data_IF_810618918423
#
_entry.id   IF_810618918423
#
_cell.length_a   1.000
_cell.length_b   1.000
_cell.length_c   1.000
_cell.angle_alpha   90.00
_cell.angle_beta   90.00
_cell.angle_gamma   90.00
#
_symmetry.space_group_name_H-M   'P 1'
#
loop_
_entity.id
_entity.type
_entity.pdbx_description
1 polymer ?
#
# COMPACT_ATOMS: atom_id res chain seq x y z
N UNK A 1 9.22 -77.79 -3.26
CA UNK A 1 8.51 -77.04 -3.19
C UNK A 1 8.71 -75.91 -2.03
N UNK A 2 9.18 -74.74 -2.28
CA UNK A 2 9.07 -73.39 -1.19
C UNK A 2 9.94 -72.48 -1.36
N UNK A 3 9.61 -71.52 -2.64
CA UNK A 3 9.51 -70.25 -2.44
C UNK A 3 10.84 -69.45 -2.12
N UNK A 4 11.60 -68.61 -2.63
CA UNK A 4 12.59 -67.68 -2.12
C UNK A 4 11.95 -66.25 -2.45
N UNK A 5 12.00 -65.46 -1.06
CA UNK A 5 11.31 -63.91 -1.41
C UNK A 5 12.25 -63.28 -2.15
N UNK A 6 11.96 -62.97 -2.96
CA UNK A 6 12.97 -61.36 -3.39
C UNK A 6 12.40 -60.11 -2.86
N UNK A 7 13.57 -59.69 -1.99
CA UNK A 7 12.91 -57.91 -1.75
C UNK A 7 13.32 -57.03 -2.86
N UNK A 8 12.53 -56.53 -3.48
CA UNK A 8 12.75 -55.20 -4.56
C UNK A 8 13.03 -53.97 -3.33
N UNK A 9 14.26 -53.16 -3.62
CA UNK A 9 14.59 -52.39 -2.80
C UNK A 9 14.01 -51.53 -4.15
N UNK A 10 12.59 -50.73 -3.82
CA UNK A 10 12.67 -49.26 -4.78
C UNK A 10 13.43 -47.66 -3.38
N UNK A 11 14.70 -47.70 -4.01
CA UNK A 11 15.44 -46.47 -4.32
C UNK A 11 14.73 -45.20 -4.95
N UNK A 12 13.28 -44.90 -4.30
CA UNK A 12 12.83 -44.14 -4.58
C UNK A 12 13.97 -42.54 -4.43
N UNK A 13 14.49 -42.09 -5.93
CA UNK A 13 14.91 -40.87 -5.87
C UNK A 13 14.34 -39.92 -5.49
N UNK A 14 14.50 -39.11 -4.01
CA UNK A 14 14.22 -37.83 -4.24
C UNK A 14 14.76 -36.93 -4.83
N UNK A 15 14.08 -36.34 -6.12
CA UNK A 15 14.45 -35.56 -6.89
C UNK A 15 14.49 -34.32 -5.56
N UNK A 16 15.68 -33.81 -5.38
CA UNK A 16 16.03 -32.49 -4.56
C UNK A 16 15.47 -31.43 -5.17
N UNK A 17 14.13 -30.47 -4.86
CA UNK A 17 14.20 -29.41 -4.80
C UNK A 17 15.12 -28.16 -5.17
N UNK A 18 15.35 -27.33 -5.98
CA UNK A 18 16.60 -26.65 -5.92
C UNK A 18 15.78 -25.31 -4.62
N UNK A 19 16.85 -25.50 -3.79
CA UNK A 19 16.48 -24.40 -3.36
C UNK A 19 17.07 -22.54 -3.01
N UNK A 20 16.14 -22.45 -3.88
CA UNK A 20 16.77 -21.13 -4.47
C UNK A 20 16.02 -20.18 -3.68
N UNK A 21 16.83 -19.78 -2.55
CA UNK A 21 16.75 -19.01 -1.64
C UNK A 21 17.43 -17.50 -2.18
N UNK A 22 17.50 -17.45 -3.44
CA UNK A 22 17.91 -16.04 -3.83
C UNK A 22 17.58 -14.66 -3.45
N UNK A 23 16.09 -14.63 -3.01
CA UNK A 23 16.10 -13.98 -2.07
C UNK A 23 16.35 -13.56 -0.99
N UNK A 24 17.06 -14.72 -0.19
CA UNK A 24 18.37 -14.29 1.16
C UNK A 24 19.07 -13.39 0.83
N UNK A 25 19.66 -14.07 -0.19
CA UNK A 25 20.74 -12.99 -0.86
C UNK A 25 20.54 -11.64 -1.68
N UNK A 26 19.04 -11.16 -0.95
CA UNK A 26 18.49 -9.34 -0.94
C UNK A 26 19.51 -8.89 0.11
N UNK A 27 20.24 -8.19 -0.19
CA UNK A 27 21.21 -6.93 0.59
C UNK A 27 19.96 -5.84 0.74
N UNK A 28 20.32 -4.86 1.85
CA UNK A 28 19.46 -3.95 2.04
C UNK A 28 19.15 -3.29 0.69
N UNK A 29 17.69 -3.36 0.30
CA UNK A 29 17.79 -2.20 -0.90
C UNK A 29 17.98 -1.28 -0.88
N UNK A 30 18.87 -0.49 -2.02
CA UNK A 30 19.25 1.17 -2.11
C UNK A 30 18.02 1.89 -1.62
N UNK A 31 18.41 2.70 -1.19
CA UNK A 31 16.95 3.77 -1.73
C UNK A 31 17.24 4.91 -2.43
N UNK A 32 16.18 4.46 -3.26
CA UNK A 32 16.32 5.18 -4.40
C UNK A 32 15.40 5.85 -4.71
N UNK A 33 16.09 7.24 -3.84
CA UNK A 33 15.21 9.04 -3.36
C UNK A 33 15.69 9.21 -4.54
N UNK A 34 15.36 8.73 -6.12
CA UNK A 34 15.23 9.89 -6.98
C UNK A 34 14.57 11.45 -6.23
N UNK A 35 15.15 12.23 -6.33
CA UNK A 35 14.58 13.88 -5.85
C UNK A 35 14.02 14.20 -7.28
N UNK A 36 13.88 13.77 -8.58
CA UNK A 36 13.14 14.08 -9.60
C UNK A 36 11.80 14.22 -9.88
N UNK A 37 11.60 12.28 -8.79
CA UNK A 37 10.27 11.70 -9.24
C UNK A 37 9.21 12.28 -9.00
N UNK A 38 8.15 12.55 -9.70
CA UNK A 38 7.10 12.91 -9.49
C UNK A 38 6.90 14.79 -10.10
N UNK A 39 8.35 15.38 -9.69
CA UNK A 39 8.27 17.22 -10.16
C UNK A 39 8.19 17.61 -11.78
N UNK A 40 8.62 16.50 -12.37
CA UNK A 40 8.14 17.19 -14.13
C UNK A 40 7.43 15.78 -14.65
N UNK A 41 6.88 16.34 -15.94
CA UNK A 41 6.19 15.17 -16.77
C UNK A 41 6.89 14.00 -16.99
N UNK A 42 7.29 12.85 -17.38
CA UNK A 42 7.60 11.71 -18.16
C UNK A 42 7.20 11.40 -19.83
N UNK A 43 7.58 11.17 -20.67
CA UNK A 43 7.34 10.72 -21.89
C UNK A 43 5.86 10.21 -22.22
N UNK A 44 5.22 9.47 -21.07
CA UNK A 44 3.98 9.70 -21.01
C UNK A 44 2.63 10.26 -20.12
N UNK A 45 1.69 11.05 -20.49
CA UNK A 45 1.05 11.91 -19.50
C UNK A 45 0.19 11.06 -18.83
N UNK A 46 -0.86 11.94 -17.50
CA UNK A 46 -2.01 11.02 -16.82
C UNK A 46 -3.12 11.91 -17.54
N UNK A 47 -3.90 11.64 -16.91
CA UNK A 47 -5.34 12.08 -17.37
C UNK A 47 -5.95 13.24 -16.33
N UNK A 48 -5.21 13.19 -15.16
CA UNK A 48 -5.24 14.30 -14.48
C UNK A 48 -3.88 14.70 -13.91
N UNK A 49 -3.70 15.48 -12.94
CA UNK A 49 -2.62 15.35 -11.59
C UNK A 49 -2.70 14.53 -10.44
N UNK A 50 -2.58 13.79 -10.62
CA UNK A 50 -1.53 12.50 -9.73
C UNK A 50 0.12 12.51 -9.48
N UNK A 51 0.51 11.41 -8.50
CA UNK A 51 1.74 10.78 -8.04
C UNK A 51 2.72 12.02 -8.17
N UNK A 52 2.13 13.47 -7.89
CA UNK A 52 3.31 14.32 -7.85
C UNK A 52 3.81 14.34 -6.55
N UNK A 53 5.49 14.70 -5.97
CA UNK A 53 5.70 15.11 -4.47
C UNK A 53 6.16 16.39 -4.52
N UNK A 54 6.09 17.39 -3.37
CA UNK A 54 6.99 17.70 -3.28
C UNK A 54 8.19 18.10 -2.58
N UNK A 55 8.84 17.79 -3.16
CA UNK A 55 10.17 17.86 -3.14
C UNK A 55 11.27 18.88 -3.76
N UNK A 56 11.74 19.72 -2.68
CA UNK A 56 12.38 20.75 -3.58
C UNK A 56 13.51 20.13 -4.51
N UNK A 57 13.61 20.76 -5.10
CA UNK A 57 14.55 20.34 -6.87
C UNK A 57 16.13 20.33 -5.87
N UNK A 58 16.86 19.26 -4.95
CA UNK A 58 17.64 19.51 -4.73
C UNK A 58 18.53 18.10 -4.10
N UNK A 59 19.76 17.68 -4.21
CA UNK A 59 19.93 16.72 -3.81
C UNK A 59 19.95 16.33 -2.49
N UNK A 60 18.81 15.53 -1.70
CA UNK A 60 19.28 14.57 -0.34
C UNK A 60 19.84 13.47 -0.08
N UNK A 61 21.08 13.14 0.44
CA UNK A 61 21.60 12.35 0.41
C UNK A 61 21.38 11.57 1.79
N UNK A 62 21.28 9.81 2.06
CA UNK A 62 20.98 9.51 2.79
C UNK A 62 20.10 9.27 4.02
N UNK A 63 18.78 8.90 3.14
CA UNK A 63 17.23 8.91 3.37
C UNK A 63 17.55 8.70 5.26
N UNK A 64 16.12 9.66 5.50
CA UNK A 64 15.69 10.13 7.30
C UNK A 64 14.91 11.04 6.67
N UNK A 65 13.16 10.87 7.45
CA UNK A 65 12.36 11.62 7.54
C UNK A 65 11.58 12.19 6.61
N UNK A 66 10.54 11.88 6.07
CA UNK A 66 9.83 12.50 4.74
C UNK A 66 10.28 14.22 4.75
N UNK A 67 10.00 14.53 3.37
CA UNK A 67 9.95 16.13 3.66
C UNK A 67 8.68 16.49 4.14
N UNK A 68 7.88 17.62 4.47
CA UNK A 68 7.06 17.98 5.22
C UNK A 68 5.92 17.95 3.81
N UNK A 69 4.77 17.21 4.03
CA UNK A 69 3.49 17.16 2.80
C UNK A 69 4.22 16.59 1.33
N UNK A 70 5.77 15.82 1.48
CA UNK A 70 6.56 15.36 0.73
C UNK A 70 5.40 14.07 -0.17
N UNK A 71 4.43 13.67 0.00
CA UNK A 71 3.41 12.71 -0.64
C UNK A 71 1.87 12.78 -0.20
N UNK A 72 1.85 13.92 -1.24
CA UNK A 72 0.35 14.71 -1.18
C UNK A 72 -0.88 13.86 -1.25
N UNK A 73 -0.69 12.39 -1.16
CA UNK A 73 -1.84 11.31 -1.66
C UNK A 73 -1.65 10.52 -0.40
N UNK A 74 -0.94 10.41 0.55
CA UNK A 74 -0.97 10.21 1.75
C UNK A 74 -1.99 10.71 2.52
N UNK A 75 -2.87 9.56 3.76
CA UNK A 75 -4.24 9.70 4.00
C UNK A 75 -4.17 9.05 5.12
N UNK A 76 -4.00 9.65 6.54
CA UNK A 76 -4.39 9.00 8.00
C UNK A 76 -5.28 8.67 8.20
N UNK A 77 -5.93 7.31 8.58
CA UNK A 77 -7.49 6.52 9.18
C UNK A 77 -7.34 6.53 10.54
N UNK A 78 -8.22 6.90 11.19
CA UNK A 78 -8.87 6.72 12.45
C UNK A 78 -9.79 7.25 13.20
N UNK A 79 -10.50 7.51 14.07
CA UNK A 79 -11.44 7.00 14.79
C UNK A 79 -11.97 9.13 15.49
N UNK A 80 -13.24 9.57 15.32
CA UNK A 80 -12.85 10.24 15.79
C UNK A 80 -14.64 10.42 17.05
N UNK A 81 -14.85 10.94 17.53
CA UNK A 81 -16.01 11.36 18.15
C UNK A 81 -17.07 12.64 17.77
N UNK A 82 -18.50 12.61 18.19
CA UNK A 82 -19.31 13.46 17.91
C UNK A 82 -19.14 14.90 18.51
N UNK A 83 -18.37 14.49 19.99
CA UNK A 83 -17.81 16.10 20.37
C UNK A 83 -16.88 16.38 20.27
N UNK A 84 -15.65 15.45 19.12
CA UNK A 84 -14.04 15.98 19.50
C UNK A 84 -13.90 15.11 18.12
N UNK A 85 -14.27 15.96 16.69
CA UNK A 85 -13.48 16.70 15.28
C UNK A 85 -12.66 16.13 15.14
N UNK A 86 -11.27 15.40 15.99
CA UNK A 86 -9.98 15.07 16.03
C UNK A 86 -9.68 13.86 15.69
N UNK A 87 -8.80 13.29 15.17
CA UNK A 87 -8.09 11.68 14.78
C UNK A 87 -7.42 12.21 15.58
N UNK A 88 -7.40 11.22 17.26
CA UNK A 88 -6.27 11.43 17.81
C UNK A 88 -5.07 10.24 18.05
N UNK A 89 -6.07 9.52 17.02
CA UNK A 89 -4.63 8.22 16.44
C UNK A 89 -4.85 7.96 15.26
N UNK A 90 -3.76 7.76 14.58
CA UNK A 90 -3.89 7.64 13.18
C UNK A 90 -3.74 5.51 13.36
N UNK A 91 -4.94 4.88 13.18
CA UNK A 91 -4.97 3.04 13.36
C UNK A 91 -4.54 2.64 11.79
N UNK A 92 -4.86 3.21 10.58
CA UNK A 92 -4.27 2.27 9.22
C UNK A 92 -3.66 3.38 8.62
N UNK A 93 -3.19 4.18 7.51
CA UNK A 93 -2.93 4.48 6.80
C UNK A 93 -4.07 4.19 5.28
N UNK A 94 -4.57 5.13 4.15
CA UNK A 94 -4.87 5.26 2.98
C UNK A 94 -4.52 6.09 1.69
N UNK A 95 -4.82 6.06 1.16
CA UNK A 95 -4.46 6.89 -0.29
C UNK A 95 -5.31 7.41 -1.11
N UNK A 96 -5.23 8.81 -1.20
CA UNK A 96 -6.41 9.48 -1.82
C UNK A 96 -6.47 9.45 -3.35
N UNK A 97 -7.59 8.82 -3.49
CA UNK A 97 -8.00 8.78 -5.29
C UNK A 97 -8.53 10.04 -5.83
N UNK A 98 -9.65 10.68 -5.40
CA UNK A 98 -10.20 11.96 -6.09
C UNK A 98 -10.72 12.32 -4.28
N UNK A 99 -11.34 13.81 -5.25
CA UNK A 99 -11.90 14.54 -4.16
C UNK A 99 -13.01 14.32 -3.11
N UNK A 100 -13.34 12.65 -3.67
CA UNK A 100 -14.55 12.13 -2.52
C UNK A 100 -14.15 10.94 -1.61
N UNK A 101 -13.04 10.34 -2.58
CA UNK A 101 -12.55 8.90 -2.26
C UNK A 101 -11.20 8.80 -2.13
N UNK A 102 -10.92 7.79 -0.93
CA UNK A 102 -9.64 7.03 -0.41
C UNK A 102 -9.63 5.45 -0.79
N UNK A 103 -8.50 5.25 -0.83
CA UNK A 103 -8.63 3.60 -0.70
C UNK A 103 -7.73 3.14 0.56
N UNK A 104 -8.30 2.28 1.33
CA UNK A 104 -7.70 1.33 2.06
C UNK A 104 -7.87 -0.12 2.28
N UNK A 105 -6.88 -0.98 2.84
CA UNK A 105 -7.47 -2.23 3.48
C UNK A 105 -8.69 -2.72 3.86
N UNK A 106 -8.87 -3.68 3.37
CA UNK A 106 -10.78 -3.85 4.21
C UNK A 106 -10.82 -4.12 5.57
N UNK A 107 -9.37 -4.58 6.00
CA UNK A 107 -9.27 -4.90 7.55
C UNK A 107 -9.21 -3.36 8.49
N UNK A 108 -9.20 -2.43 8.05
CA UNK A 108 -8.76 -0.96 8.47
C UNK A 108 -10.30 -0.73 8.89
N UNK A 109 -11.49 -1.23 8.20
CA UNK A 109 -12.74 -0.48 8.18
C UNK A 109 -13.62 -1.05 9.25
N UNK A 110 -12.68 -0.45 10.38
CA UNK A 110 -13.95 -0.93 11.75
C UNK A 110 -14.88 -0.14 11.97
N UNK A 111 -15.82 -1.27 12.35
CA UNK A 111 -17.26 -0.46 12.22
C UNK A 111 -17.15 -0.57 14.26
N UNK A 112 -17.73 0.51 14.50
CA UNK A 112 -18.14 1.06 16.24
C UNK A 112 -19.18 2.50 16.00
N UNK A 113 -20.57 1.83 16.70
CA UNK A 113 -21.88 2.34 17.26
C UNK A 113 -21.20 4.20 17.46
N UNK A 114 -20.30 3.73 18.29
CA UNK A 114 -20.14 5.08 19.30
C UNK A 114 -18.63 6.00 18.61
N UNK A 115 -18.19 5.72 17.47
CA UNK A 115 -17.35 6.68 16.78
C UNK A 115 -17.36 6.48 15.73
N UNK A 116 -16.81 7.76 15.03
CA UNK A 116 -16.95 7.89 13.05
C UNK A 116 -15.44 7.43 13.06
N UNK A 117 -15.52 6.59 11.73
CA UNK A 117 -14.33 6.81 10.54
C UNK A 117 -14.02 7.90 10.03
N UNK A 118 -12.69 8.31 10.25
CA UNK A 118 -12.09 9.70 9.63
C UNK A 118 -11.07 9.62 8.65
N UNK A 119 -10.97 10.21 7.71
CA UNK A 119 -9.69 10.71 7.20
C UNK A 119 -9.15 12.08 7.53
N UNK A 120 -7.60 11.68 7.69
CA UNK A 120 -6.77 12.92 8.05
C UNK A 120 -6.06 13.06 6.81
N UNK A 121 -6.35 14.47 5.85
CA UNK A 121 -5.75 14.83 4.75
C UNK A 121 -4.23 15.49 4.73
N UNK A 122 -3.43 15.85 4.10
CA UNK A 122 -2.58 16.82 4.19
C UNK A 122 -1.85 17.20 5.44
N UNK A 123 -1.69 16.08 6.35
CA UNK A 123 -1.07 15.70 7.55
C UNK A 123 0.60 15.35 7.34
N UNK A 124 1.17 15.51 8.04
CA UNK A 124 2.98 14.90 8.15
C UNK A 124 3.22 15.26 9.60
N UNK A 125 3.01 15.53 10.44
CA UNK A 125 3.63 15.74 12.01
C UNK A 125 2.26 15.83 12.87
N UNK A 126 1.76 14.77 13.51
CA UNK A 126 0.85 14.56 13.97
C UNK A 126 0.51 15.06 15.67
N UNK A 127 2.15 15.33 15.89
CA UNK A 127 1.98 16.20 17.54
C UNK A 127 1.74 17.69 17.15
N UNK A 128 1.97 18.21 16.15
CA UNK A 128 1.19 19.45 15.22
C UNK A 128 0.19 19.82 14.34
N UNK A 129 -0.79 19.22 15.06
CA UNK A 129 -2.12 19.13 13.84
C UNK A 129 -2.78 20.59 14.03
N UNK A 130 -2.37 21.72 14.67
CA UNK A 130 -2.83 22.93 14.58
C UNK A 130 -2.63 23.84 13.55
N UNK A 131 -2.08 23.02 12.14
CA UNK A 131 -2.11 23.68 11.23
C UNK A 131 -3.14 23.51 9.96
N UNK A 132 -4.15 24.50 10.54
CA UNK A 132 -5.21 24.80 9.63
C UNK A 132 -5.13 25.09 8.23
N UNK A 133 -3.69 25.27 7.83
CA UNK A 133 -3.33 25.46 6.37
C UNK A 133 -3.39 24.38 5.32
N UNK A 134 -3.58 23.23 6.09
CA UNK A 134 -3.51 22.27 4.80
C UNK A 134 -3.96 20.99 5.80
N UNK A 135 -3.72 21.02 7.22
CA UNK A 135 -4.47 19.35 7.90
C UNK A 135 -6.02 19.49 7.75
N UNK A 136 -6.95 18.84 7.31
CA UNK A 136 -8.00 18.29 7.22
C UNK A 136 -8.50 17.03 7.86
N UNK A 137 -9.89 17.46 8.60
CA UNK A 137 -10.10 15.94 8.50
C UNK A 137 -11.44 16.20 8.64
N UNK A 138 -12.05 14.44 7.43
CA UNK A 138 -13.17 14.35 6.61
C UNK A 138 -13.89 13.17 7.43
N UNK A 139 -15.54 13.41 7.49
CA UNK A 139 -15.75 12.17 8.04
C UNK A 139 -16.33 11.24 6.60
N UNK A 140 -15.88 9.62 7.05
CA UNK A 140 -16.49 8.68 6.14
C UNK A 140 -17.78 8.49 6.19
N UNK A 141 -18.50 8.50 5.38
CA UNK A 141 -20.27 8.36 5.14
C UNK A 141 -20.47 7.31 4.42
N UNK A 142 -19.51 6.90 3.54
CA UNK A 142 -20.16 5.10 3.52
C UNK A 142 -18.65 4.42 3.39
N UNK A 143 -18.64 3.00 3.58
CA UNK A 143 -17.49 2.28 3.31
C UNK A 143 -17.79 0.88 2.36
N UNK A 144 -17.15 0.97 1.71
CA UNK A 144 -17.53 -0.19 0.28
C UNK A 144 -16.32 -1.05 0.11
N UNK A 145 -16.19 -1.99 1.21
CA UNK A 145 -15.14 -3.00 0.96
C UNK A 145 -15.69 -4.01 -0.15
N UNK A 146 -14.99 -4.55 -0.89
CA UNK A 146 -14.91 -5.91 -1.87
C UNK A 146 -15.73 -6.68 -1.33
N UNK A 147 -16.69 -7.25 -2.12
CA UNK A 147 -17.91 -8.38 -1.98
C UNK A 147 -17.66 -9.34 -2.03
N UNK A 148 -16.17 -9.50 -2.13
CA UNK A 148 -15.16 -10.72 -1.71
C UNK A 148 -14.19 -10.96 -0.54
N UNK A 149 -14.44 -9.76 0.32
CA UNK A 149 -13.50 -9.86 1.30
C UNK A 149 -13.92 -10.66 2.11
N UNK A 150 -12.46 -11.35 2.91
CA UNK A 150 -12.55 -12.59 4.15
C UNK A 150 -11.75 -12.58 5.07
N UNK A 151 -12.23 -11.70 6.05
CA UNK A 151 -10.92 -11.81 7.43
C UNK A 151 -10.57 -12.82 7.46
N UNK A 152 -10.94 -14.56 7.57
CA UNK A 152 -10.31 -15.21 7.90
C UNK A 152 -9.37 -15.98 7.03
N UNK A 153 -9.40 -15.83 5.58
CA UNK A 153 -8.37 -15.84 4.62
C UNK A 153 -7.47 -14.85 4.37
N UNK A 154 -8.09 -13.57 4.77
CA UNK A 154 -7.04 -12.14 4.12
C UNK A 154 -6.91 -12.45 2.55
N UNK A 155 -8.26 -12.84 1.75
CA UNK A 155 -8.31 -12.40 0.56
C UNK A 155 -9.45 -11.23 0.67
N UNK A 156 -9.13 -10.29 -1.17
CA UNK A 156 -9.65 -9.28 -1.11
C UNK A 156 -9.77 -8.40 -0.26
N UNK A 157 -8.50 -8.21 0.24
CA UNK A 157 -8.19 -6.86 1.57
C UNK A 157 -8.39 -5.29 1.10
N UNK A 158 -9.27 -4.95 0.40
CA UNK A 158 -9.18 -3.63 -0.28
C UNK A 158 -10.87 -3.32 -0.04
N UNK A 159 -10.41 -1.71 0.30
CA UNK A 159 -12.00 -0.70 0.87
C UNK A 159 -11.74 0.69 0.13
N UNK A 160 -12.70 0.90 -0.38
CA UNK A 160 -13.01 2.44 -0.81
C UNK A 160 -13.54 3.05 0.33
N UNK A 161 -13.24 4.55 0.40
CA UNK A 161 -13.72 5.04 2.26
C UNK A 161 -14.61 6.56 1.07
N UNK A 162 -15.79 6.82 1.52
CA UNK A 162 -16.16 7.89 0.87
C UNK A 162 -16.39 8.60 1.74
N UNK A 163 -16.27 10.04 1.47
CA UNK A 163 -15.87 11.35 1.98
C UNK A 163 -17.58 12.26 1.59
N UNK A 164 -18.89 12.87 2.77
CA UNK A 164 -19.77 13.30 2.12
C UNK A 164 -19.15 14.84 1.45
N UNK A 165 -18.34 15.20 2.28
CA UNK A 165 -17.52 16.18 2.16
C UNK A 165 -16.70 16.24 1.11
N UNK A 166 -16.38 17.53 0.25
CA UNK A 166 -15.54 17.33 -0.46
C UNK A 166 -14.23 17.75 -0.17
N UNK A 167 -13.05 16.63 -0.54
CA UNK A 167 -11.83 17.01 0.20
C UNK A 167 -11.53 18.08 -1.01
N UNK A 168 -10.65 19.23 -0.02
CA UNK A 168 -9.67 19.96 -0.75
C UNK A 168 -8.76 19.84 -1.44
N UNK A 169 -8.30 19.54 -3.02
CA UNK A 169 -7.35 19.16 -3.28
C UNK A 169 -6.72 20.47 -3.57
N UNK A 170 -5.03 20.53 -3.24
CA UNK A 170 -3.84 21.73 -2.97
C UNK A 170 -2.60 21.16 -3.07
N UNK A 171 -1.58 21.77 -2.85
CA UNK A 171 -0.16 21.00 -3.02
C UNK A 171 0.03 20.23 -1.93
N UNK A 172 -0.85 20.30 -1.15
CA UNK A 172 -0.53 18.98 0.17
C UNK A 172 -1.52 17.79 -0.07
N UNK A 173 -2.45 17.74 -0.53
CA UNK A 173 -3.59 17.38 -0.81
C UNK A 173 -3.70 16.72 -2.31
N UNK A 174 -3.33 15.54 -2.70
CA UNK A 174 -3.41 15.34 -4.06
C UNK A 174 -3.80 13.93 -4.52
N UNK A 175 -4.60 13.29 -5.59
CA UNK A 175 -4.42 11.84 -5.78
C UNK A 175 -3.44 10.93 -6.36
N UNK A 176 -2.95 9.95 -5.77
CA UNK A 176 -2.03 9.00 -6.38
C UNK A 176 -2.84 8.64 -8.15
N UNK A 177 -1.72 8.32 -8.60
CA UNK A 177 -1.89 7.81 -9.77
C UNK A 177 -2.43 6.17 -9.59
N UNK A 178 -3.85 5.72 -10.54
CA UNK A 178 -3.76 4.01 -10.62
C UNK A 178 -3.38 3.44 -12.01
N UNK A 179 -2.71 2.14 -11.72
CA UNK A 179 -2.03 1.41 -13.22
C UNK A 179 -3.37 1.50 -14.11
N UNK A 180 -3.19 1.62 -15.00
CA UNK A 180 -3.62 1.16 -16.35
C UNK A 180 -3.99 -0.15 -17.49
N UNK A 181 -2.64 -0.88 -16.85
CA UNK A 181 -2.08 -1.53 -17.41
C UNK A 181 -1.53 -2.57 -16.30
N UNK A 182 -1.30 -3.98 -16.21
CA UNK A 182 -0.55 -4.62 -15.39
C UNK A 182 1.46 -3.91 -15.07
N UNK A 183 1.69 -3.77 -14.29
CA UNK A 183 2.82 -3.28 -14.02
C UNK A 183 3.86 -4.09 -13.96
N UNK A 184 4.70 -4.05 -15.12
CA UNK A 184 5.71 -5.33 -14.86
C UNK A 184 6.97 -4.72 -13.79
N UNK A 185 6.59 -4.81 -12.57
CA UNK A 185 7.51 -4.59 -11.09
C UNK A 185 8.32 -5.44 -10.27
N UNK A 186 7.91 -6.85 -10.98
CA UNK A 186 8.51 -7.60 -9.83
C UNK A 186 10.31 -7.34 -10.50
N UNK A 187 11.06 -7.44 -9.10
CA UNK A 187 12.43 -6.93 -8.98
C UNK A 187 12.49 -5.61 -8.92
N UNK A 188 11.47 -4.79 -9.11
CA UNK A 188 11.54 -3.13 -8.91
C UNK A 188 11.36 -2.47 -7.29
N UNK A 189 12.03 -1.47 -7.00
CA UNK A 189 12.04 -1.13 -6.15
C UNK A 189 10.48 -0.16 -6.04
N UNK A 190 10.00 -0.57 -5.00
CA UNK A 190 8.18 0.22 -4.45
C UNK A 190 8.53 1.08 -3.47
N UNK A 191 7.88 2.13 -2.82
CA UNK A 191 7.75 2.55 -1.09
C UNK A 191 6.45 2.09 -1.02
N UNK A 192 6.54 2.54 0.53
CA UNK A 192 5.44 2.28 1.44
C UNK A 192 5.85 3.55 2.60
N UNK A 193 5.06 4.02 2.11
CA UNK A 193 4.64 5.18 3.40
C UNK A 193 3.66 5.14 4.38
N UNK A 194 3.98 6.08 6.02
CA UNK A 194 2.93 5.59 6.85
C UNK A 194 3.26 6.66 8.20
N UNK A 195 2.77 6.22 9.25
CA UNK A 195 2.71 7.08 10.64
C UNK A 195 3.28 5.52 11.81
N UNK A 196 2.91 4.87 11.34
CA UNK A 196 3.19 3.66 11.82
C UNK A 196 4.47 3.60 12.84
N UNK A 197 4.12 2.49 13.26
CA UNK A 197 5.07 1.55 14.23
C UNK A 197 6.76 1.48 13.61
N UNK A 198 8.06 1.94 13.87
CA UNK A 198 9.19 2.34 13.79
C UNK A 198 9.60 1.04 13.92
N UNK A 199 9.04 -0.14 15.08
CA UNK A 199 9.32 -1.31 15.40
C UNK A 199 8.38 -2.20 15.86
N UNK A 200 8.71 -3.57 15.91
CA UNK A 200 7.88 -4.51 16.66
C UNK A 200 7.20 -4.39 17.74
N UNK A 201 6.15 -3.79 17.82
CA UNK A 201 5.11 -3.26 19.52
C UNK A 201 5.73 -1.65 19.84
N UNK A 202 6.83 -1.42 19.28
CA UNK A 202 6.90 0.24 19.20
C UNK A 202 6.32 1.40 19.08
N UNK A 203 7.04 2.40 19.57
CA UNK A 203 5.89 3.37 19.43
C UNK A 203 5.75 3.89 17.62
N UNK A 204 4.78 4.68 17.56
CA UNK A 204 4.28 4.94 16.13
C UNK A 204 5.36 6.32 16.41
N UNK A 205 5.72 6.47 14.90
CA UNK A 205 5.94 7.98 14.44
C UNK A 205 5.21 9.21 14.57
N UNK A 206 5.54 10.15 14.99
CA UNK A 206 4.61 11.39 14.79
C UNK A 206 4.69 12.01 13.39
N UNK A 207 5.67 11.66 13.13
CA UNK A 207 5.94 12.33 11.04
C UNK A 207 5.79 10.94 10.68
N UNK A 208 5.54 11.34 9.52
CA UNK A 208 5.27 10.76 8.15
C UNK A 208 7.07 9.92 8.05
N UNK A 209 6.77 8.58 8.12
CA UNK A 209 8.33 7.83 7.19
C UNK A 209 7.52 7.22 5.87
N UNK A 210 9.09 6.46 5.36
CA UNK A 210 9.03 5.83 4.15
C UNK A 210 9.70 5.04 4.41
N UNK A 211 9.66 3.83 3.47
CA UNK A 211 10.68 2.72 3.01
C UNK A 211 10.41 2.40 2.13
N UNK A 212 12.06 1.95 1.32
CA UNK A 212 11.94 1.51 0.26
C UNK A 212 11.92 0.02 0.13
N UNK A 213 11.56 -0.97 -0.56
CA UNK A 213 11.24 -1.99 -0.79
C UNK A 213 11.21 -2.98 -2.03
N UNK A 214 11.62 -3.89 -2.32
CA UNK A 214 11.75 -4.31 -3.51
C UNK A 214 10.56 -5.57 -4.05
N UNK A 215 9.92 -5.98 -4.99
CA UNK A 215 8.89 -6.60 -4.85
C UNK A 215 9.14 -7.97 -5.67
N UNK A 216 9.18 -8.87 -4.96
CA UNK A 216 9.38 -10.41 -5.40
C UNK A 216 8.84 -11.49 -5.81
N UNK A 217 8.31 -12.30 -6.51
CA UNK A 217 7.90 -13.18 -7.26
C UNK A 217 6.78 -13.76 -5.89
N UNK A 218 5.45 -13.61 -6.40
CA UNK A 218 4.31 -13.87 -5.43
C UNK A 218 4.17 -15.58 -5.26
N UNK A 219 5.30 -16.56 -6.37
CA UNK A 219 5.68 -17.65 -5.63
C UNK A 219 6.52 -18.19 -4.58
N UNK A 220 7.51 -17.22 -4.57
CA UNK A 220 8.14 -17.28 -3.73
C UNK A 220 7.54 -17.00 -1.98
N UNK A 221 6.60 -15.64 -2.14
CA UNK A 221 5.64 -15.42 -1.03
C UNK A 221 5.03 -16.86 -0.53
N UNK A 222 4.47 -17.33 -1.72
CA UNK A 222 3.45 -18.68 -1.21
C UNK A 222 4.18 -19.15 -0.47
N UNK A 223 5.16 -19.84 -0.48
CA UNK A 223 6.38 -20.68 -0.15
C UNK A 223 6.69 -20.61 1.68
N UNK A 224 6.27 -18.77 1.92
CA UNK A 224 6.79 -18.50 3.50
C UNK A 224 5.00 -18.55 3.89
N UNK A 225 3.53 -18.69 3.36
CA UNK A 225 2.37 -18.24 3.75
C UNK A 225 1.54 -19.48 2.81
N UNK A 226 1.97 -20.80 3.43
CA UNK A 226 1.47 -21.90 2.49
C UNK A 226 -0.47 -21.40 2.74
N UNK A 227 -1.21 -22.14 2.12
CA UNK A 227 -2.55 -22.19 2.06
C UNK A 227 -3.14 -20.40 2.09
N UNK A 228 -2.22 -19.72 2.10
CA UNK A 228 -2.90 -18.18 2.72
C UNK A 228 -2.52 -17.42 1.19
N UNK A 229 -2.21 -17.48 0.25
CA UNK A 229 -1.93 -16.78 -1.16
C UNK A 229 -2.56 -17.63 -1.89
N UNK A 230 -3.64 -17.14 -2.58
CA UNK A 230 -4.34 -17.46 -4.31
C UNK A 230 -3.19 -17.50 -5.21
N UNK A 231 -2.44 -18.26 -5.58
CA UNK A 231 -2.22 -18.70 -6.52
C UNK A 231 -2.84 -19.44 -7.99
N UNK A 232 -4.26 -19.48 -7.85
CA UNK A 232 -4.84 -20.00 -8.74
C UNK A 232 -5.22 -19.65 -10.11
N UNK A 233 -5.93 -18.39 -10.33
CA UNK A 233 -5.83 -17.72 -11.31
C UNK A 233 -5.87 -16.20 -11.22
N UNK A 234 -4.66 -15.95 -11.88
CA UNK A 234 -4.19 -14.33 -11.38
C UNK A 234 -4.06 -13.63 -10.30
N UNK A 235 -2.86 -13.36 -9.80
CA UNK A 235 -2.67 -12.85 -8.23
C UNK A 235 -3.59 -11.37 -7.71
N UNK A 236 -3.70 -12.13 -7.00
CA UNK A 236 -5.10 -10.64 -6.31
C UNK A 236 -3.83 -10.00 -5.59
N UNK A 237 -2.97 -10.47 -5.43
CA UNK A 237 -1.48 -10.13 -4.33
C UNK A 237 -0.55 -10.06 -4.72
N UNK A 238 0.54 -8.98 -4.54
CA UNK A 238 1.88 -9.09 -4.73
C UNK A 238 2.97 -9.13 -3.21
N UNK A 239 3.91 -9.45 -2.97
CA UNK A 239 4.51 -8.98 -2.38
C UNK A 239 6.30 -8.21 -2.37
N UNK A 240 6.32 -7.78 -1.06
CA UNK A 240 7.47 -6.97 -1.29
C UNK A 240 8.79 -7.48 0.03
N UNK A 241 9.97 -7.56 -0.06
CA UNK A 241 10.75 -7.75 0.69
C UNK A 241 12.15 -6.82 0.86
N UNK A 242 12.38 -6.59 1.93
CA UNK A 242 13.97 -6.12 2.10
C UNK A 242 14.70 -6.73 3.50
N UNK A 243 15.54 -7.03 3.41
CA UNK A 243 16.75 -7.60 4.18
C UNK A 243 16.53 -6.53 5.56
N UNK A 244 15.75 -6.59 6.46
CA UNK A 244 15.86 -5.92 7.78
C UNK A 244 15.14 -4.69 7.96
N UNK A 245 14.01 -4.88 6.85
CA UNK A 245 12.82 -3.17 6.57
C UNK A 245 11.67 -3.96 6.62
N UNK A 246 11.06 -3.60 6.78
CA UNK A 246 9.11 -3.86 6.12
C UNK A 246 8.07 -2.72 6.57
N UNK A 247 7.41 -2.54 6.15
CA UNK A 247 6.04 -2.02 6.47
C UNK A 247 6.03 -2.87 8.11
N UNK A 248 5.35 -1.97 8.39
CA UNK A 248 4.86 -1.81 9.84
C UNK A 248 3.69 -2.00 10.58
N UNK A 249 3.13 -2.12 12.01
CA UNK A 249 1.79 -1.81 12.61
C UNK A 249 1.38 -0.44 11.72
N UNK A 250 0.18 -0.28 11.74
CA UNK A 250 -0.30 0.93 11.55
C UNK A 250 -0.22 1.54 10.26
N UNK A 251 0.37 0.86 9.68
CA UNK A 251 1.21 1.16 7.94
C UNK A 251 0.26 0.33 7.23
N UNK A 252 -0.74 -0.42 7.79
CA UNK A 252 -1.69 -1.38 7.20
C UNK A 252 -3.16 -0.21 6.34
N UNK A 253 -3.47 -0.88 5.06
CA UNK A 253 -4.09 -0.02 4.32
C UNK A 253 -3.66 1.00 3.38
N UNK A 254 -1.72 1.61 4.07
CA UNK A 254 -1.42 2.31 3.11
C UNK A 254 -1.11 2.05 2.26
N UNK A 255 -0.51 2.99 1.37
CA UNK A 255 -0.32 2.35 -0.34
C UNK A 255 0.80 2.33 -0.42
N UNK A 256 1.62 0.95 -1.13
CA UNK A 256 2.47 0.52 -1.59
C UNK A 256 2.66 1.72 -3.37
N UNK A 257 3.81 2.14 -3.27
CA UNK A 257 3.57 3.08 -4.90
C UNK A 257 5.16 2.73 -5.12
N UNK A 258 4.87 3.05 -6.78
CA UNK A 258 5.95 2.73 -7.32
C UNK A 258 6.49 3.94 -8.50
N UNK A 259 7.39 4.11 -8.29
CA UNK A 259 7.87 5.26 -9.52
C UNK A 259 7.73 5.05 -10.76
N UNK A 260 6.69 5.29 -11.54
CA UNK A 260 6.51 4.88 -13.30
C UNK A 260 7.01 5.40 -14.31
N UNK A 261 8.52 5.13 -15.03
CA UNK A 261 9.06 5.89 -15.41
C UNK A 261 8.95 6.38 -16.76
N UNK A 262 7.87 5.85 -17.10
CA UNK A 262 7.16 6.39 -18.57
C UNK A 262 6.40 7.61 -18.23
N UNK A 263 5.80 8.05 -17.27
CA UNK A 263 5.01 9.16 -16.77
C UNK A 263 5.60 10.09 -15.77
N UNK A 264 6.86 9.51 -14.92
CA UNK A 264 7.71 9.79 -13.77
C UNK A 264 6.56 10.56 -12.56
N UNK A 265 5.57 9.50 -12.44
CA UNK A 265 4.56 9.89 -11.06
C UNK A 265 4.80 8.42 -10.41
N UNK A 266 3.81 8.83 -9.18
CA UNK A 266 3.80 7.82 -8.24
C UNK A 266 2.27 7.26 -8.56
N UNK A 267 2.58 5.69 -9.05
CA UNK A 267 1.42 4.78 -9.33
C UNK A 267 1.01 3.75 -7.97
N UNK A 268 -0.46 3.70 -7.59
CA UNK A 268 -0.57 2.71 -6.28
C UNK A 268 -0.27 1.71 -7.15
N UNK A 269 0.56 1.00 -6.67
CA UNK A 269 0.81 -0.68 -7.01
C UNK A 269 -0.21 -2.11 -6.00
N UNK A 270 0.22 -1.26 -4.61
CA UNK A 270 -0.77 -2.65 -4.11
C UNK A 270 -0.82 -1.42 -2.86
N UNK A 271 -1.20 -1.98 -1.80
CA UNK A 271 -1.93 -1.59 -0.17
C UNK A 271 -1.45 -2.71 0.67
N UNK A 272 -1.10 -2.17 1.62
CA UNK A 272 -0.32 -3.07 2.98
C UNK A 272 -1.45 -3.64 3.67
N UNK A 273 -1.24 -5.11 3.70
CA UNK A 273 -2.25 -5.94 3.91
C UNK A 273 -1.59 -6.93 4.90
N UNK A 274 -1.23 -7.87 4.62
CA UNK A 274 -0.75 -8.06 6.13
C UNK A 274 0.55 -8.92 5.88
N UNK A 275 1.92 -9.35 7.26
CA UNK A 275 2.72 -9.64 7.12
C UNK A 275 3.78 -10.37 8.55
N UNK A 276 4.44 -11.01 8.74
CA UNK A 276 4.84 -11.32 9.83
C UNK A 276 5.09 -10.74 10.97
N UNK A 277 5.26 -9.78 10.79
CA UNK A 277 5.85 -8.20 11.46
C UNK A 277 7.21 -7.81 11.02
N UNK A 278 7.21 -6.72 11.68
CA UNK A 278 8.41 -5.28 10.85
C UNK A 278 9.60 -5.85 10.86
N UNK A 279 10.24 -5.94 10.03
CA UNK A 279 11.46 -6.07 9.73
C UNK A 279 11.91 -7.43 10.00
N UNK A 280 11.06 -8.46 9.52
CA UNK A 280 10.83 -9.66 9.34
C UNK A 280 11.26 -10.28 8.53
N UNK A 281 12.19 -11.91 7.90
CA UNK A 281 13.35 -11.97 7.52
C UNK A 281 11.92 -12.96 6.67
N UNK A 282 10.36 -12.91 6.63
CA UNK A 282 8.83 -13.50 5.29
C UNK A 282 8.86 -11.73 4.64
N UNK A 283 8.43 -12.38 3.75
CA UNK A 283 8.00 -11.04 2.28
C UNK A 283 6.99 -10.24 3.55
N UNK A 284 6.34 -9.15 2.92
CA UNK A 284 5.13 -8.46 3.14
C UNK A 284 4.15 -8.66 2.05
N UNK A 285 2.89 -9.05 2.69
CA UNK A 285 1.83 -8.98 1.43
C UNK A 285 0.85 -7.72 1.51
N UNK A 286 0.53 -7.61 -0.25
CA UNK A 286 -0.02 -6.32 -0.53
C UNK A 286 -1.31 -6.96 -1.22
N UNK A 287 -2.31 -5.76 -1.79
CA UNK A 287 -3.40 -6.51 -2.21
C UNK A 287 -2.60 -5.58 -3.82
N UNK A 288 -3.04 -6.62 -4.50
CA UNK A 288 -2.24 -5.66 -6.05
C UNK A 288 -3.25 -5.29 -6.96
N UNK A 289 -3.20 -3.83 -6.60
CA UNK A 289 -4.64 -2.95 -6.94
C UNK A 289 -4.76 -2.69 -8.87
N UNK A 290 -3.90 -3.41 -9.39
CA UNK A 290 -4.47 -3.13 -10.79
C UNK A 290 -5.22 -4.66 -11.17
N UNK A 291 -5.17 -5.64 -9.99
CA UNK A 291 -6.37 -7.24 -10.08
C UNK A 291 -7.73 -6.61 -9.57
N UNK A 292 -7.90 -5.04 -9.35
CA UNK A 292 -9.34 -4.45 -8.41
C UNK A 292 -9.56 -3.31 -9.52
N UNK A 293 -8.52 -3.00 -10.30
CA UNK A 293 -9.31 -2.13 -11.31
C UNK A 293 -10.41 -1.54 -11.91
N UNK A 294 -11.07 -2.50 -12.44
CA UNK A 294 -12.45 -2.53 -12.95
C UNK A 294 -13.36 -2.67 -11.42
N UNK A 295 -13.22 -2.94 -10.43
CA UNK A 295 -14.15 -2.53 -9.45
C UNK A 295 -13.88 -1.28 -8.62
N UNK A 296 -12.43 -1.05 -8.85
CA UNK A 296 -11.96 0.55 -8.14
C UNK A 296 -12.71 1.55 -9.21
N UNK A 297 -12.87 1.49 -10.89
CA UNK A 297 -13.58 2.22 -11.82
C UNK A 297 -14.99 2.26 -10.89
N UNK A 298 -15.90 1.03 -11.01
CA UNK A 298 -17.49 1.22 -10.48
C UNK A 298 -17.34 1.68 -9.47
N UNK A 299 -16.68 1.04 -8.40
CA UNK A 299 -16.68 1.67 -7.32
C UNK A 299 -17.17 3.16 -6.91
N UNK A 300 -16.23 4.20 -7.46
CA UNK A 300 -15.75 5.29 -7.81
C UNK A 300 -17.14 5.65 -8.08
N UNK A 301 -17.19 5.49 -9.64
CA UNK A 301 -18.44 5.90 -10.38
C UNK A 301 -19.58 6.02 -9.42
N UNK A 302 -19.89 5.02 -8.97
CA UNK A 302 -21.23 4.74 -8.08
C UNK A 302 -21.78 5.30 -7.19
N UNK A 303 -20.30 5.71 -6.39
CA UNK A 303 -20.76 6.63 -5.08
C UNK A 303 -19.93 7.62 -4.74
N UNK A 304 -20.05 8.94 -5.79
CA UNK A 304 -20.12 10.08 -5.51
C UNK A 304 -21.38 11.06 -5.57
N UNK A 305 -21.02 12.29 -4.82
CA UNK A 305 -22.05 12.66 -5.37
C UNK A 305 -21.90 14.15 -6.59
N UNK A 306 -21.10 14.07 -7.30
CA UNK A 306 -20.35 14.39 -8.67
C UNK A 306 -20.31 13.37 -9.26
N UNK A 307 -19.78 13.68 -10.69
CA UNK A 307 -19.04 13.68 -11.57
C UNK A 307 -17.29 13.23 -11.31
N UNK A 308 -16.76 12.34 -10.98
CA UNK A 308 -15.57 12.41 -10.38
C UNK A 308 -14.78 10.98 -11.45
N UNK A 309 -13.44 11.26 -11.46
CA UNK A 309 -12.78 9.84 -12.53
C UNK A 309 -11.18 9.99 -11.32
N UNK A 310 -11.02 8.77 -11.87
CA UNK A 310 -9.88 8.42 -10.91
C UNK A 310 -8.62 8.54 -11.81
N UNK A 311 -7.01 9.44 -11.93
CA UNK A 311 -6.45 9.52 -12.14
C UNK A 311 -5.48 8.59 -12.93
N UNK A 312 -4.89 8.22 -14.12
CA UNK A 312 -4.04 7.20 -14.53
C UNK A 312 -2.84 7.46 -15.49
N UNK A 313 -1.91 6.89 -15.96
CA UNK A 313 -1.38 6.96 -17.43
C UNK A 313 -2.53 7.28 -18.28
N UNK A 314 -1.85 8.00 -19.40
CA UNK A 314 -2.66 7.53 -20.85
C UNK A 314 -2.19 6.66 -21.77
N UNK A 315 -2.24 6.10 -22.27
CA UNK A 315 -1.87 5.14 -23.39
C UNK A 315 -0.84 4.34 -23.11
#
# INVERSE_FOLDING_TARGET
MKFLFGLALLIGLAASRPDDRSYLTYQMSPEIDSDEVGQFRGSKLTNCTCGTTNKASGRIVGGKETLPNEYPFMVGLGLVTPVRMVVDEILCGAALLTEYHAITAAHCTFLNHQVYLALTVGDHDQTNRNKPEYHRVYLVDKIIEHEGWNERTVEHDIAILVTKERMQLSQHARPICLPNRQPNIVGQHVKVAGWGKTAFQGHTSPVLLKVSLKVIDIKFCNEQYPHQLTTKTVPTQLCTYSYMRDSCQQDSGGPVFWADPESNRYTLVGIVSFGAGCASTMPGVNTDVYAYSDWIQETVNNNSPQAVATCAKIG
#
